data_IF_757350106308
#
_entry.id   IF_757350106308
#
_cell.length_a   1.000
_cell.length_b   1.000
_cell.length_c   1.000
_cell.angle_alpha   90.00
_cell.angle_beta   90.00
_cell.angle_gamma   90.00
#
_symmetry.space_group_name_H-M   'P 1'
#
loop_
_entity.id
_entity.type
_entity.pdbx_description
1 polymer ?
#
# COMPACT_ATOMS: atom_id res chain seq x y z
N UNK A 1 -33.45 34.21 14.41
CA UNK A 1 -34.78 33.73 13.84
C UNK A 1 -35.37 34.99 12.62
N UNK A 2 -34.98 35.22 11.79
CA UNK A 2 -35.44 35.58 10.65
C UNK A 2 -34.49 34.99 9.02
N UNK A 3 -35.23 34.63 8.01
CA UNK A 3 -34.86 34.28 6.90
C UNK A 3 -34.33 33.17 7.06
N UNK A 4 -34.21 31.97 7.67
CA UNK A 4 -34.02 30.76 6.52
C UNK A 4 -35.24 30.16 5.54
N UNK A 5 -35.42 31.15 4.86
CA UNK A 5 -36.64 30.78 3.41
C UNK A 5 -35.69 31.46 2.21
N UNK A 6 -34.74 30.77 1.71
CA UNK A 6 -34.98 30.83 0.25
C UNK A 6 -35.18 29.17 -0.36
N UNK A 7 -36.04 29.42 -0.32
CA UNK A 7 -37.00 28.23 -0.70
C UNK A 7 -36.52 27.82 -2.05
N UNK A 8 -36.22 26.63 -2.58
CA UNK A 8 -36.40 25.93 -3.76
C UNK A 8 -37.00 26.44 -4.69
N UNK A 9 -35.94 26.98 -5.48
CA UNK A 9 -36.08 26.90 -7.27
C UNK A 9 -35.76 25.96 -8.20
N UNK A 10 -37.37 25.23 -8.07
CA UNK A 10 -37.25 24.02 -9.08
C UNK A 10 -36.90 24.54 -10.33
N UNK A 11 -35.77 23.90 -10.81
CA UNK A 11 -34.95 24.99 -12.08
C UNK A 11 -35.66 24.49 -13.25
N UNK A 12 -36.28 25.10 -14.28
CA UNK A 12 -37.05 25.17 -15.70
C UNK A 12 -35.72 25.24 -16.70
N UNK A 13 -34.72 24.07 -16.29
CA UNK A 13 -33.39 23.40 -17.17
C UNK A 13 -33.88 21.70 -16.97
N UNK A 14 -33.89 21.73 -18.81
CA UNK A 14 -33.83 20.26 -19.69
C UNK A 14 -32.85 19.20 -18.21
N UNK A 15 -32.58 19.39 -17.49
CA UNK A 15 -31.33 18.93 -16.46
C UNK A 15 -32.22 18.07 -15.36
N UNK A 16 -33.33 19.07 -14.65
CA UNK A 16 -34.12 19.16 -13.70
C UNK A 16 -35.00 17.70 -13.53
N UNK A 17 -35.65 17.06 -14.53
CA UNK A 17 -36.11 16.29 -14.94
C UNK A 17 -35.56 14.82 -14.52
N UNK A 18 -34.52 14.46 -14.07
CA UNK A 18 -33.62 13.82 -14.06
C UNK A 18 -32.89 13.86 -12.29
N UNK A 19 -31.99 14.60 -11.81
CA UNK A 19 -31.27 15.07 -11.11
C UNK A 19 -32.45 16.25 -10.07
N UNK A 20 -31.87 16.09 -8.98
CA UNK A 20 -32.38 16.57 -7.65
C UNK A 20 -31.18 17.34 -7.40
N UNK A 21 -31.13 18.74 -7.64
CA UNK A 21 -29.84 19.61 -7.10
C UNK A 21 -29.66 19.75 -5.57
N UNK A 22 -29.11 19.67 -5.34
CA UNK A 22 -28.75 19.87 -3.59
C UNK A 22 -27.80 20.95 -3.27
N UNK A 23 -28.11 22.01 -3.04
CA UNK A 23 -27.25 23.27 -2.76
C UNK A 23 -26.48 22.73 -1.13
N UNK A 24 -25.09 22.65 -1.10
CA UNK A 24 -24.12 22.63 -0.04
C UNK A 24 -23.49 24.00 0.09
N UNK A 25 -23.95 24.39 1.15
CA UNK A 25 -23.53 25.63 1.88
C UNK A 25 -21.36 25.40 1.93
N UNK A 26 -20.82 26.65 1.64
CA UNK A 26 -19.71 26.17 2.30
C UNK A 26 -19.73 26.37 3.50
N UNK A 27 -18.72 25.80 4.51
CA UNK A 27 -18.47 25.66 5.60
C UNK A 27 -17.76 27.37 6.00
N UNK A 28 -18.10 27.79 7.23
CA UNK A 28 -17.89 29.14 7.92
C UNK A 28 -16.26 28.75 8.52
N UNK A 29 -16.10 29.70 9.34
CA UNK A 29 -15.16 30.11 9.75
C UNK A 29 -15.08 29.15 11.54
N UNK A 30 -16.46 29.20 11.61
CA UNK A 30 -16.80 28.68 13.32
C UNK A 30 -16.82 27.32 13.44
N UNK A 31 -17.12 27.29 11.73
CA UNK A 31 -17.10 25.26 11.71
C UNK A 31 -15.78 24.72 11.65
N UNK A 32 -14.80 25.67 11.27
CA UNK A 32 -13.30 25.07 11.45
C UNK A 32 -13.24 25.30 12.96
N UNK A 33 -13.19 26.09 13.59
CA UNK A 33 -13.22 26.24 15.08
C UNK A 33 -13.54 25.19 15.62
N UNK A 34 -14.60 24.62 15.63
CA UNK A 34 -15.67 23.65 16.38
C UNK A 34 -14.67 22.10 15.74
N UNK A 35 -14.41 21.66 14.34
CA UNK A 35 -13.97 20.70 14.13
C UNK A 35 -12.01 20.50 15.08
N UNK A 36 -11.88 21.67 14.21
CA UNK A 36 -10.53 21.39 15.22
C UNK A 36 -10.08 21.43 16.69
N UNK A 37 -11.23 22.33 17.72
CA UNK A 37 -11.49 21.43 19.23
C UNK A 37 -12.04 20.87 19.15
N UNK A 38 -12.37 19.84 18.39
CA UNK A 38 -13.07 18.54 18.73
C UNK A 38 -12.03 17.66 18.62
N UNK A 39 -11.45 17.73 17.71
CA UNK A 39 -10.47 16.68 16.91
C UNK A 39 -9.04 17.11 17.32
N UNK A 40 -8.36 18.55 17.98
CA UNK A 40 -7.09 18.37 18.64
C UNK A 40 -7.56 19.56 19.82
N UNK A 41 -7.87 19.67 20.86
CA UNK A 41 -8.38 20.30 22.05
C UNK A 41 -7.08 20.98 22.85
N UNK A 42 -6.14 20.43 22.58
CA UNK A 42 -4.76 20.98 23.01
C UNK A 42 -4.39 22.30 22.09
N UNK A 43 -5.07 22.49 21.01
CA UNK A 43 -4.81 23.95 19.82
C UNK A 43 -5.88 24.66 19.88
N UNK A 44 -6.39 24.80 20.93
CA UNK A 44 -7.93 25.50 20.94
C UNK A 44 -7.01 26.95 20.89
N UNK A 45 -5.92 26.82 21.84
CA UNK A 45 -5.63 28.39 22.14
C UNK A 45 -4.96 29.07 20.80
N UNK A 46 -4.53 28.31 19.75
CA UNK A 46 -3.89 28.62 18.42
C UNK A 46 -4.75 28.70 17.34
N UNK A 47 -5.93 27.80 17.64
CA UNK A 47 -7.25 27.40 16.35
C UNK A 47 -7.29 28.78 15.80
N UNK A 48 -7.45 30.00 16.80
CA UNK A 48 -8.11 30.98 15.52
C UNK A 48 -7.16 31.29 14.91
N UNK A 49 -5.93 31.62 15.13
CA UNK A 49 -4.58 31.94 14.55
C UNK A 49 -4.50 31.21 13.25
N UNK A 50 -4.32 30.13 13.65
CA UNK A 50 -4.15 29.39 12.53
C UNK A 50 -5.32 29.10 11.44
N UNK A 51 -6.83 29.51 11.42
CA UNK A 51 -7.94 29.37 10.43
C UNK A 51 -7.63 31.53 9.82
N UNK A 52 -7.23 32.09 10.67
CA UNK A 52 -6.94 33.41 10.03
C UNK A 52 -5.62 33.23 9.30
N UNK A 53 -4.62 32.52 9.57
CA UNK A 53 -3.68 32.56 8.29
C UNK A 53 -3.88 31.37 7.33
N UNK A 54 -4.85 30.41 7.75
CA UNK A 54 -5.30 29.67 6.12
C UNK A 54 -6.08 30.15 5.34
N UNK A 55 -6.96 31.70 5.73
CA UNK A 55 -7.65 32.42 4.97
C UNK A 55 -7.21 33.22 4.50
N UNK A 56 -5.95 34.11 5.07
CA UNK A 56 -5.24 34.84 4.47
C UNK A 56 -4.05 34.11 3.56
N UNK A 57 -3.58 32.93 3.61
CA UNK A 57 -3.12 32.38 2.53
C UNK A 57 -3.98 32.20 1.00
N UNK A 58 -5.12 31.48 1.65
CA UNK A 58 -6.70 31.26 0.43
C UNK A 58 -6.64 32.33 -0.51
N UNK A 59 -6.89 33.55 0.60
CA UNK A 59 -7.16 34.89 -0.33
C UNK A 59 -5.85 35.40 -1.08
N UNK A 60 -4.79 35.18 -0.79
CA UNK A 60 -3.80 35.86 -1.35
C UNK A 60 -3.41 34.86 -2.91
N UNK A 61 -3.91 33.85 -2.84
CA UNK A 61 -3.41 33.11 -3.60
C UNK A 61 -4.85 33.43 -4.95
N UNK A 62 -5.43 34.15 -4.24
CA UNK A 62 -6.89 34.10 -5.44
C UNK A 62 -6.46 35.21 -6.30
N UNK A 63 -5.71 36.32 -6.04
CA UNK A 63 -5.06 37.48 -6.70
C UNK A 63 -3.94 36.91 -7.29
N UNK A 64 -3.05 35.82 -7.44
CA UNK A 64 -2.17 36.25 -8.26
C UNK A 64 -2.73 35.54 -9.74
N UNK A 65 -3.23 35.88 -10.67
CA UNK A 65 -2.88 35.78 -12.18
C UNK A 65 -1.73 35.28 -12.96
N UNK A 66 -1.16 34.76 -12.48
CA UNK A 66 0.14 34.18 -13.66
C UNK A 66 0.65 32.25 -13.62
N UNK A 67 1.04 32.41 -14.42
CA UNK A 67 0.88 31.15 -15.21
C UNK A 67 1.10 30.07 -14.47
N UNK A 68 2.29 29.89 -13.62
CA UNK A 68 2.34 28.73 -12.54
C UNK A 68 1.03 28.02 -11.69
N UNK A 69 0.24 28.13 -12.28
CA UNK A 69 -0.97 28.53 -11.91
C UNK A 69 -2.01 26.81 -11.35
N UNK A 70 -1.21 25.68 -11.39
CA UNK A 70 -2.02 24.22 -11.70
C UNK A 70 -2.23 23.89 -10.43
N UNK A 71 -1.33 24.27 -9.01
CA UNK A 71 -0.71 23.31 -8.51
C UNK A 71 -1.21 23.11 -7.01
N UNK A 72 -2.00 24.38 -6.75
CA UNK A 72 -2.10 24.40 -4.77
C UNK A 72 -3.60 25.17 -4.61
N UNK A 73 -4.89 24.91 -4.88
CA UNK A 73 -5.53 24.81 -4.11
C UNK A 73 -6.04 24.36 -2.84
N UNK A 74 -5.59 25.17 -1.87
CA UNK A 74 -5.77 24.97 -0.45
C UNK A 74 -6.87 24.15 -0.04
N UNK A 75 -7.24 23.35 0.89
CA UNK A 75 -8.29 22.59 1.16
C UNK A 75 -8.14 22.21 2.70
N UNK A 76 -9.34 22.01 3.15
CA UNK A 76 -9.19 21.77 4.71
C UNK A 76 -8.28 20.14 5.48
N UNK A 77 -8.44 20.01 4.31
CA UNK A 77 -6.96 18.54 4.55
C UNK A 77 -5.41 19.53 4.76
N UNK A 78 -5.38 20.21 4.05
CA UNK A 78 -4.09 21.70 4.66
C UNK A 78 -3.99 21.43 5.96
N UNK A 79 -5.00 22.13 6.07
CA UNK A 79 -5.66 22.46 7.59
C UNK A 79 -4.82 21.99 8.63
N UNK A 80 -6.26 20.77 8.33
CA UNK A 80 -5.75 19.85 9.52
C UNK A 80 -4.68 18.65 9.44
N UNK A 81 -3.38 18.97 8.24
CA UNK A 81 -2.55 18.44 8.05
C UNK A 81 -1.44 19.66 9.40
N UNK A 82 -1.66 20.73 9.26
CA UNK A 82 -1.13 21.58 9.95
C UNK A 82 -0.99 21.63 11.48
N UNK A 83 -2.40 21.40 11.61
CA UNK A 83 -3.09 20.70 12.99
C UNK A 83 -1.96 19.68 13.73
N UNK A 84 -2.15 18.54 12.82
CA UNK A 84 -1.62 17.28 13.56
C UNK A 84 0.08 17.90 13.52
N UNK A 85 0.56 18.19 12.29
CA UNK A 85 2.21 18.74 12.64
C UNK A 85 2.59 19.44 13.79
N UNK A 86 1.58 20.55 14.03
CA UNK A 86 1.60 21.34 14.74
C UNK A 86 1.48 20.25 16.59
N UNK A 87 0.65 19.35 16.74
CA UNK A 87 0.39 18.83 17.74
C UNK A 87 1.59 17.91 17.62
N UNK A 88 2.36 17.28 16.88
CA UNK A 88 3.72 16.17 16.99
C UNK A 88 4.66 17.34 17.42
N UNK A 89 4.73 18.29 17.47
CA UNK A 89 6.15 19.05 17.68
C UNK A 89 6.10 19.42 19.83
N UNK A 90 4.68 18.95 19.95
CA UNK A 90 4.39 19.03 21.74
C UNK A 90 4.33 20.32 22.02
N UNK A 91 3.30 21.21 21.67
CA UNK A 91 2.88 22.55 22.04
C UNK A 91 2.88 22.24 23.73
N UNK A 92 3.40 23.43 24.48
CA UNK A 92 2.65 23.59 26.07
C UNK A 92 2.82 25.22 25.84
N UNK A 93 1.59 25.98 25.26
CA UNK A 93 1.19 27.34 25.43
C UNK A 93 0.68 28.15 24.38
N UNK A 94 1.16 29.41 24.68
CA UNK A 94 0.37 30.50 23.51
C UNK A 94 1.58 31.10 22.82
N UNK A 95 2.74 30.43 22.94
CA UNK A 95 4.04 30.66 22.12
C UNK A 95 4.25 29.71 21.18
N UNK A 96 4.09 29.89 19.78
CA UNK A 96 5.04 29.36 18.94
C UNK A 96 6.33 29.93 19.52
N UNK A 97 7.27 29.43 20.46
CA UNK A 97 8.70 30.05 20.49
C UNK A 97 8.87 30.23 19.10
N UNK A 98 9.21 31.27 18.61
CA UNK A 98 10.42 31.53 17.77
C UNK A 98 11.64 30.26 16.86
N UNK A 99 11.39 29.46 16.75
CA UNK A 99 12.15 28.27 16.32
C UNK A 99 13.07 28.80 15.35
N UNK A 100 13.61 30.04 14.91
CA UNK A 100 14.65 30.25 13.81
C UNK A 100 15.98 29.13 14.35
N UNK A 101 15.55 28.17 14.52
CA UNK A 101 17.00 27.37 14.27
C UNK A 101 17.02 27.70 12.67
N UNK A 102 18.66 28.45 12.77
CA UNK A 102 19.26 29.49 11.53
C UNK A 102 19.92 28.33 10.80
N UNK A 103 20.38 27.07 11.76
CA UNK A 103 21.17 25.72 10.65
C UNK A 103 20.28 25.19 11.10
N UNK A 104 20.12 23.90 10.24
CA UNK A 104 20.10 22.83 10.26
C UNK A 104 21.13 21.38 10.29
N UNK A 105 21.13 20.97 11.10
CA UNK A 105 21.88 19.59 11.31
C UNK A 105 21.44 18.54 11.28
N UNK A 106 22.34 17.63 11.35
CA UNK A 106 21.99 15.96 11.36
C UNK A 106 23.00 15.74 12.34
N UNK A 107 22.29 14.85 13.36
CA UNK A 107 22.48 14.36 14.32
C UNK A 107 22.45 12.64 13.95
N UNK A 108 23.10 11.61 14.65
CA UNK A 108 23.17 10.12 14.52
C UNK A 108 22.89 9.85 16.23
N UNK A 109 21.58 9.65 16.65
CA UNK A 109 21.69 9.08 17.72
C UNK A 109 21.14 7.66 17.63
N UNK A 110 21.70 7.09 19.36
CA UNK A 110 21.70 5.80 18.95
C UNK A 110 20.19 4.95 18.82
N UNK A 111 18.93 5.48 19.35
CA UNK A 111 17.54 5.26 19.18
C UNK A 111 17.22 5.80 17.25
N UNK A 112 17.50 6.83 16.80
CA UNK A 112 17.31 7.05 15.93
C UNK A 112 18.39 8.11 14.98
N UNK A 113 17.19 8.66 14.18
CA UNK A 113 18.10 9.54 13.15
C UNK A 113 17.82 11.28 13.06
N UNK A 114 18.24 12.22 13.83
CA UNK A 114 18.01 13.47 13.90
C UNK A 114 18.11 14.70 12.68
N UNK A 115 17.23 15.10 12.09
CA UNK A 115 17.47 16.15 11.19
C UNK A 115 16.60 17.17 11.06
N UNK A 116 17.77 18.30 12.24
CA UNK A 116 16.86 19.54 12.30
C UNK A 116 15.61 19.51 13.68
N UNK A 117 14.58 19.61 13.59
CA UNK A 117 13.29 19.49 14.40
C UNK A 117 13.15 17.92 14.71
N UNK A 118 13.39 17.63 13.85
CA UNK A 118 12.77 16.26 13.76
C UNK A 118 13.52 15.08 13.68
N UNK A 119 13.20 14.22 14.81
CA UNK A 119 14.01 12.33 14.98
C UNK A 119 13.08 11.54 14.31
N UNK A 120 13.63 10.67 13.71
CA UNK A 120 13.00 9.38 12.77
C UNK A 120 13.72 7.84 13.44
N UNK A 121 13.11 7.11 13.99
CA UNK A 121 13.44 6.04 14.34
C UNK A 121 14.14 5.15 13.22
N UNK A 122 15.17 4.28 13.71
CA UNK A 122 16.00 3.29 12.90
C UNK A 122 14.95 2.10 12.48
N UNK A 123 15.00 1.70 11.59
CA UNK A 123 14.29 0.38 10.76
C UNK A 123 14.99 -0.82 11.49
N UNK A 124 13.83 -1.58 12.11
CA UNK A 124 14.79 -3.05 12.21
C UNK A 124 15.74 -3.59 11.65
N UNK A 125 15.84 -3.61 10.22
CA UNK A 125 16.70 -4.33 9.56
C UNK A 125 17.95 -3.21 8.95
N UNK A 126 18.47 -2.86 9.95
CA UNK A 126 20.16 -1.83 9.18
C UNK A 126 21.11 -2.94 8.79
N UNK A 127 20.68 -3.11 7.43
CA UNK A 127 22.04 -3.08 6.88
C UNK A 127 23.11 -1.87 6.24
N UNK A 128 23.82 -1.60 6.91
CA UNK A 128 24.81 -0.23 7.01
C UNK A 128 25.72 -0.85 5.28
N UNK A 129 24.95 -0.58 4.50
CA UNK A 129 25.68 -0.37 3.24
C UNK A 129 26.12 0.79 2.93
N UNK A 130 26.94 1.55 3.64
CA UNK A 130 27.28 2.71 2.40
C UNK A 130 27.91 2.94 0.95
N UNK A 131 26.43 3.44 0.46
CA UNK A 131 26.92 3.75 -0.87
C UNK A 131 26.60 4.94 -1.13
N UNK A 132 27.93 5.21 -1.22
CA UNK A 132 28.11 6.71 -1.48
C UNK A 132 28.40 8.17 -0.35
N UNK A 133 29.77 8.54 -0.10
CA UNK A 133 29.74 9.62 0.77
C UNK A 133 28.78 10.88 0.16
N UNK A 134 27.51 11.41 1.23
CA UNK A 134 26.88 12.03 0.71
C UNK A 134 27.27 14.09 1.33
N UNK A 135 27.84 14.24 0.22
CA UNK A 135 27.52 16.05 1.34
C UNK A 135 26.42 16.96 1.47
N UNK A 136 26.39 16.83 2.87
CA UNK A 136 24.92 17.67 3.49
C UNK A 136 25.36 19.32 3.21
N UNK A 137 24.81 19.88 2.54
CA UNK A 137 25.04 20.89 1.94
C UNK A 137 23.87 21.90 2.14
N UNK A 138 23.65 22.98 3.15
CA UNK A 138 22.81 23.87 3.69
C UNK A 138 21.41 23.98 3.03
N UNK A 139 21.54 23.84 1.59
CA UNK A 139 20.09 23.62 1.11
C UNK A 139 19.31 22.46 1.00
N UNK A 140 20.31 21.61 0.49
CA UNK A 140 19.96 20.20 0.61
C UNK A 140 19.15 19.91 2.01
N UNK A 141 19.66 20.03 3.19
CA UNK A 141 19.33 19.90 4.72
C UNK A 141 18.13 20.53 4.68
N UNK A 142 17.84 21.56 4.21
CA UNK A 142 15.97 22.03 4.54
C UNK A 142 15.06 21.21 3.73
N UNK A 143 15.64 20.78 2.53
CA UNK A 143 14.82 19.76 1.70
C UNK A 143 14.37 18.66 2.51
N UNK A 144 15.63 18.20 2.90
CA UNK A 144 15.85 16.34 3.62
C UNK A 144 15.00 16.82 5.53
N UNK A 145 14.85 18.15 5.64
CA UNK A 145 13.92 18.23 7.01
C UNK A 145 12.63 18.02 6.47
N UNK A 146 11.95 18.78 5.24
CA UNK A 146 10.74 18.44 4.87
C UNK A 146 10.28 16.85 4.43
N UNK A 147 11.30 16.85 4.05
CA UNK A 147 10.99 15.13 3.57
C UNK A 147 11.09 14.56 4.73
N UNK A 148 11.82 14.73 4.94
CA UNK A 148 11.47 13.49 7.06
C UNK A 148 10.40 14.57 7.31
N UNK A 149 9.91 15.27 7.72
CA UNK A 149 8.67 16.09 8.30
C UNK A 149 7.48 14.86 7.78
N UNK A 150 7.70 14.69 6.44
CA UNK A 150 6.15 13.76 5.89
C UNK A 150 6.27 12.65 6.25
N UNK A 151 8.08 11.82 6.42
CA UNK A 151 8.22 10.25 6.58
C UNK A 151 7.50 10.33 8.33
N UNK A 152 7.83 11.87 8.83
CA UNK A 152 7.26 11.42 10.38
C UNK A 152 6.03 11.25 10.42
N UNK A 153 5.09 12.15 9.76
CA UNK A 153 3.56 11.61 9.68
C UNK A 153 3.09 10.82 7.97
N UNK A 154 3.47 9.91 8.09
CA UNK A 154 3.03 9.01 6.89
C UNK A 154 2.67 9.88 5.89
N UNK A 155 2.87 10.84 5.10
CA UNK A 155 2.52 11.46 4.38
C UNK A 155 3.21 11.49 2.76
N UNK A 156 2.49 11.03 2.12
CA UNK A 156 3.04 11.11 0.01
C UNK A 156 3.72 12.50 -0.23
N UNK A 157 5.14 12.53 -0.40
CA UNK A 157 5.81 13.92 -0.96
C UNK A 157 5.93 13.68 -2.33
N UNK A 158 5.59 14.67 -3.21
CA UNK A 158 5.76 15.05 -4.53
C UNK A 158 6.74 15.67 -4.38
N UNK A 159 8.05 15.88 -5.53
CA UNK A 159 9.45 16.49 -5.13
C UNK A 159 9.24 17.19 -6.84
N UNK A 160 9.10 18.36 -6.89
CA UNK A 160 9.11 19.48 -7.97
C UNK A 160 10.96 19.55 -7.97
N UNK A 161 10.61 19.94 -10.04
CA UNK A 161 12.00 21.05 -10.61
C UNK A 161 12.73 19.95 -11.47
N UNK A 162 13.68 20.33 -11.83
CA UNK A 162 14.61 20.22 -13.22
C UNK A 162 15.27 18.66 -13.05
N UNK A 163 15.60 18.18 -13.56
CA UNK A 163 16.08 16.55 -13.62
C UNK A 163 17.65 16.84 -13.40
N UNK A 164 18.27 16.04 -12.66
CA UNK A 164 19.88 16.61 -12.07
C UNK A 164 20.10 17.08 -11.07
N UNK A 165 18.30 17.73 -10.32
CA UNK A 165 18.92 18.37 -8.99
C UNK A 165 19.29 17.48 -7.77
N UNK A 166 19.63 16.41 -7.70
CA UNK A 166 19.89 15.67 -6.84
C UNK A 166 18.35 15.01 -5.81
N UNK A 167 17.45 15.82 -6.62
CA UNK A 167 15.87 15.23 -5.29
C UNK A 167 16.10 13.81 -5.54
N UNK A 168 16.31 12.71 -6.00
CA UNK A 168 16.13 10.93 -6.22
C UNK A 168 17.25 11.24 -5.19
N UNK A 169 18.58 11.40 -5.19
CA UNK A 169 19.49 11.19 -4.12
C UNK A 169 19.35 11.44 -2.91
N UNK A 170 18.70 12.45 -2.48
CA UNK A 170 18.30 13.26 -1.20
C UNK A 170 17.14 12.09 -0.33
N UNK A 171 16.26 11.25 -1.10
CA UNK A 171 15.04 10.36 -0.83
C UNK A 171 16.21 9.01 -0.77
N UNK A 172 16.83 8.54 -1.98
CA UNK A 172 17.95 7.66 -1.74
C UNK A 172 18.91 7.55 -0.13
N UNK A 173 19.19 8.82 -0.35
CA UNK A 173 20.17 8.76 1.21
C UNK A 173 19.53 8.92 2.14
N UNK A 174 18.24 9.34 2.48
CA UNK A 174 17.61 9.33 3.95
C UNK A 174 17.36 7.89 3.95
N UNK A 175 16.41 7.00 3.30
CA UNK A 175 16.80 5.99 3.40
C UNK A 175 17.53 4.48 3.40
N UNK A 176 18.81 4.66 2.65
CA UNK A 176 19.75 4.39 3.06
C UNK A 176 20.06 5.01 4.75
N UNK A 177 20.36 5.96 4.84
CA UNK A 177 20.72 5.96 6.66
C UNK A 177 19.71 5.30 7.62
N UNK A 178 18.41 5.49 7.12
CA UNK A 178 17.36 5.05 7.65
C UNK A 178 17.69 3.01 8.03
N UNK A 179 18.41 2.78 6.86
CA UNK A 179 18.11 0.90 6.83
C UNK A 179 17.18 0.92 6.14
N UNK A 180 16.27 1.80 5.24
CA UNK A 180 14.72 1.18 4.69
C UNK A 180 15.00 0.87 3.43
N UNK A 181 14.66 -0.20 2.83
CA UNK A 181 14.38 -0.63 1.06
C UNK A 181 13.61 0.17 0.53
N UNK A 182 14.28 0.81 -0.20
CA UNK A 182 13.82 1.91 -1.31
C UNK A 182 13.53 1.42 -2.95
N UNK A 183 12.72 0.94 -3.49
CA UNK A 183 12.28 0.54 -4.34
C UNK A 183 11.89 1.78 -5.78
N UNK A 184 12.46 2.07 -6.20
CA UNK A 184 12.97 3.09 -7.59
C UNK A 184 11.81 2.57 -8.38
N UNK A 185 10.72 3.09 -9.14
CA UNK A 185 9.53 2.72 -10.01
C UNK A 185 9.86 3.95 -11.27
N UNK A 186 10.50 3.77 -12.80
CA UNK A 186 10.24 4.89 -13.34
C UNK A 186 8.98 4.60 -14.51
N UNK A 187 8.05 5.47 -14.18
CA UNK A 187 6.87 5.83 -14.67
C UNK A 187 7.10 6.52 -16.12
N UNK A 188 6.16 6.10 -17.63
CA UNK A 188 6.27 6.15 -18.72
C UNK A 188 4.45 6.58 -19.50
N UNK A 189 4.70 6.79 -20.13
CA UNK A 189 3.13 6.78 -20.79
C UNK A 189 2.84 5.05 -21.41
N UNK A 190 3.42 4.53 -21.17
CA UNK A 190 3.11 3.35 -21.67
C UNK A 190 3.38 2.63 -20.29
N UNK A 191 3.08 2.82 -19.13
CA UNK A 191 3.31 1.96 -18.14
C UNK A 191 1.89 1.85 -17.73
N UNK A 192 1.82 0.06 -17.62
CA UNK A 192 0.35 -0.10 -17.53
C UNK A 192 0.19 0.03 -15.88
N UNK A 193 -0.97 -0.63 -15.77
CA UNK A 193 -1.27 -0.89 -14.25
C UNK A 193 -0.99 -2.35 -13.36
N UNK A 194 -0.31 -3.28 -14.82
CA UNK A 194 -0.12 -4.23 -14.59
C UNK A 194 1.56 -4.08 -13.99
N UNK A 195 2.17 -3.24 -14.35
CA UNK A 195 3.74 -2.51 -13.78
C UNK A 195 3.80 -2.90 -11.86
N UNK A 196 2.43 -1.84 -11.81
CA UNK A 196 2.30 -1.50 -10.11
C UNK A 196 2.02 -2.57 -9.56
N UNK A 197 1.02 -3.36 -9.84
CA UNK A 197 0.10 -4.49 -9.33
C UNK A 197 0.64 -5.68 -9.77
N UNK A 198 0.98 -5.63 -10.85
CA UNK A 198 1.50 -7.03 -10.97
C UNK A 198 0.71 -7.99 -11.68
N UNK A 199 0.95 -8.46 -13.02
CA UNK A 199 0.15 -9.00 -13.99
C UNK A 199 0.18 -10.67 -14.11
N UNK A 200 -0.51 -11.19 -14.82
CA UNK A 200 -0.59 -12.79 -15.16
C UNK A 200 0.04 -12.68 -16.09
N UNK A 201 1.66 -13.31 -15.18
CA UNK A 201 2.75 -13.55 -16.16
C UNK A 201 2.67 -15.27 -16.30
N UNK A 202 2.99 -15.98 -17.91
CA UNK A 202 3.34 -17.09 -18.02
C UNK A 202 4.39 -17.37 -17.12
N UNK A 203 4.42 -18.38 -16.56
CA UNK A 203 5.55 -19.13 -15.42
C UNK A 203 5.43 -20.95 -15.82
N UNK A 204 6.36 -21.14 -15.28
CA UNK A 204 6.89 -22.16 -15.81
C UNK A 204 6.16 -23.04 -14.75
N UNK A 205 5.19 -24.63 -15.04
CA UNK A 205 4.43 -25.24 -14.38
C UNK A 205 5.15 -25.53 -12.99
N UNK A 206 6.99 -25.78 -12.88
CA UNK A 206 7.51 -25.72 -11.88
C UNK A 206 6.93 -25.05 -10.69
N UNK A 207 6.58 -24.06 -10.95
CA UNK A 207 6.26 -22.72 -9.84
C UNK A 207 4.88 -23.53 -8.82
N UNK A 208 3.97 -23.73 -10.05
CA UNK A 208 3.05 -24.12 -9.55
C UNK A 208 2.40 -25.37 -8.74
N UNK A 209 3.28 -26.79 -9.20
CA UNK A 209 3.30 -27.53 -9.41
C UNK A 209 4.32 -28.00 -8.06
N UNK A 210 5.31 -26.97 -7.25
CA UNK A 210 6.13 -27.52 -6.43
C UNK A 210 5.36 -26.67 -5.20
N UNK A 211 4.46 -25.67 -5.05
CA UNK A 211 4.36 -25.42 -4.14
C UNK A 211 2.96 -26.28 -3.85
N UNK A 212 2.40 -26.92 -4.72
CA UNK A 212 0.82 -27.82 -4.55
C UNK A 212 1.37 -29.32 -3.94
N UNK A 213 2.59 -29.74 -4.08
CA UNK A 213 3.98 -30.95 -4.19
C UNK A 213 3.59 -30.76 -2.57
N UNK A 214 4.35 -29.39 -2.05
CA UNK A 214 4.78 -29.39 -0.87
C UNK A 214 3.63 -29.32 0.44
N UNK A 215 2.45 -28.35 -0.26
CA UNK A 215 1.12 -28.73 0.55
C UNK A 215 0.48 -29.73 1.01
N UNK A 216 0.75 -30.72 -0.81
CA UNK A 216 0.27 -32.12 -0.14
C UNK A 216 1.15 -33.04 0.80
N UNK A 217 2.26 -32.65 0.70
CA UNK A 217 3.60 -33.00 1.15
C UNK A 217 3.13 -32.81 2.96
N UNK A 218 2.37 -31.25 3.44
CA UNK A 218 2.61 -31.21 4.69
C UNK A 218 0.91 -32.02 5.00
N UNK A 219 0.24 -31.97 4.06
CA UNK A 219 -1.45 -32.41 4.68
C UNK A 219 -1.33 -33.71 4.87
N UNK A 220 -0.81 -34.66 3.69
CA UNK A 220 -0.85 -35.86 3.52
C UNK A 220 -0.92 -36.51 5.01
N UNK A 221 0.56 -36.42 5.84
CA UNK A 221 0.97 -37.03 6.96
C UNK A 221 0.03 -36.54 8.01
N UNK A 222 -0.08 -35.45 8.25
CA UNK A 222 -1.60 -35.33 9.18
C UNK A 222 -2.87 -35.92 8.88
N UNK A 223 -3.16 -36.46 7.33
CA UNK A 223 -4.52 -37.03 7.36
C UNK A 223 -4.33 -38.50 7.57
N UNK A 224 -3.01 -38.91 7.42
CA UNK A 224 -3.14 -40.34 7.05
C UNK A 224 -1.54 -40.79 8.27
N UNK A 225 -1.83 -41.62 8.65
CA UNK A 225 -0.67 -42.32 9.68
C UNK A 225 -0.23 -42.88 8.52
N UNK A 226 1.52 -42.92 8.88
CA UNK A 226 2.67 -43.03 7.78
C UNK A 226 2.47 -44.93 7.36
N UNK A 227 1.67 -45.56 7.32
CA UNK A 227 1.84 -46.76 7.01
C UNK A 227 1.09 -47.35 5.72
N UNK A 228 0.03 -46.28 5.34
CA UNK A 228 -0.87 -46.80 4.14
C UNK A 228 -0.06 -47.16 2.38
N UNK A 229 1.12 -45.73 1.78
CA UNK A 229 1.38 -45.59 0.68
C UNK A 229 2.63 -45.27 0.34
N UNK A 230 3.95 -45.92 0.49
CA UNK A 230 5.04 -45.21 0.67
C UNK A 230 5.19 -45.25 -0.98
N UNK A 231 4.68 -45.91 -2.47
CA UNK A 231 4.84 -46.04 -3.21
C UNK A 231 4.55 -45.03 -4.16
N UNK A 232 3.12 -44.50 -3.41
CA UNK A 232 2.92 -42.99 -3.86
C UNK A 232 3.55 -41.52 -3.91
N UNK A 233 4.41 -41.83 -2.73
CA UNK A 233 5.21 -40.87 -2.12
C UNK A 233 6.26 -40.92 -3.13
N UNK A 234 7.16 -42.06 -2.93
CA UNK A 234 8.44 -42.19 -4.05
C UNK A 234 7.84 -42.20 -5.68
N UNK A 235 7.13 -42.70 -6.02
CA UNK A 235 6.53 -42.10 -7.22
C UNK A 235 6.18 -40.75 -7.74
N UNK A 236 5.78 -39.77 -6.90
CA UNK A 236 5.95 -38.67 -6.78
C UNK A 236 7.33 -38.10 -6.95
N UNK A 237 8.22 -38.28 -5.63
CA UNK A 237 9.68 -37.94 -5.79
C UNK A 237 10.15 -38.32 -6.96
N UNK A 238 10.22 -39.37 -7.63
CA UNK A 238 10.84 -39.65 -9.13
C UNK A 238 10.13 -38.98 -9.80
N UNK A 239 8.82 -38.55 -10.27
CA UNK A 239 8.40 -37.70 -11.42
C UNK A 239 8.48 -35.91 -11.15
N UNK A 240 8.76 -35.83 -9.99
CA UNK A 240 9.15 -34.44 -9.57
C UNK A 240 11.07 -34.35 -10.62
N UNK A 241 11.75 -35.16 -10.41
CA UNK A 241 13.49 -35.60 -10.79
C UNK A 241 12.88 -35.44 -12.22
N UNK A 242 12.31 -36.43 -12.47
CA UNK A 242 12.00 -36.37 -14.40
C UNK A 242 11.53 -35.42 -15.08
N UNK A 243 10.87 -34.26 -13.94
CA UNK A 243 10.47 -32.84 -14.64
C UNK A 243 9.05 -32.88 -15.47
N UNK A 244 8.34 -34.09 -14.76
CA UNK A 244 7.34 -34.35 -15.54
C UNK A 244 5.52 -34.13 -14.77
N UNK A 245 5.50 -32.52 -15.23
CA UNK A 245 4.52 -31.78 -14.27
C UNK A 245 2.90 -32.46 -14.66
N UNK A 246 2.60 -32.81 -15.70
CA UNK A 246 1.13 -33.29 -16.26
C UNK A 246 1.06 -34.79 -15.42
N UNK A 247 2.10 -35.77 -15.07
CA UNK A 247 1.73 -37.07 -14.47
C UNK A 247 1.65 -36.62 -12.84
N UNK A 248 2.05 -35.57 -12.53
CA UNK A 248 2.02 -35.09 -10.73
C UNK A 248 0.90 -34.71 -10.50
N UNK A 249 0.32 -33.85 -11.84
CA UNK A 249 -0.85 -33.59 -11.44
C UNK A 249 -1.79 -34.62 -11.65
N UNK A 250 -1.88 -35.60 -12.40
CA UNK A 250 -2.89 -36.46 -12.50
C UNK A 250 -2.61 -37.03 -11.00
N UNK A 251 -1.65 -37.72 -10.89
CA UNK A 251 -1.39 -38.66 -9.61
C UNK A 251 -1.90 -38.14 -8.78
N UNK A 252 -1.40 -36.69 -8.05
CA UNK A 252 -2.12 -36.12 -6.96
C UNK A 252 -3.68 -35.70 -6.99
N UNK A 253 -4.01 -35.87 -8.46
CA UNK A 253 -5.99 -36.20 -8.44
C UNK A 253 -6.29 -37.52 -8.34
N UNK A 254 -5.54 -38.44 -8.85
CA UNK A 254 -5.67 -39.94 -8.17
C UNK A 254 -6.01 -39.87 -6.63
N UNK A 255 -4.76 -39.53 -6.29
CA UNK A 255 -4.32 -39.30 -4.71
C UNK A 255 -5.25 -38.73 -3.91
N UNK A 256 -5.82 -37.74 -4.16
CA UNK A 256 -7.15 -36.85 -3.71
C UNK A 256 -8.70 -37.92 -3.57
N UNK A 257 -8.89 -38.20 -5.14
CA UNK A 257 -10.03 -39.25 -4.76
C UNK A 257 -9.81 -40.06 -4.03
N UNK A 258 -8.73 -41.09 -3.77
CA UNK A 258 -8.42 -41.95 -2.76
C UNK A 258 -8.82 -41.30 -1.26
N UNK A 259 -8.54 -40.24 -1.09
CA UNK A 259 -8.44 -39.25 0.27
C UNK A 259 -10.01 -38.99 0.38
N UNK A 260 -10.79 -38.40 -0.44
CA UNK A 260 -11.90 -38.08 -0.35
C UNK A 260 -12.65 -39.45 -0.13
N UNK A 261 -12.38 -40.17 -0.80
CA UNK A 261 -13.07 -41.78 -0.68
C UNK A 261 -13.52 -41.87 0.40
N UNK A 262 -11.78 -42.08 1.41
CA UNK A 262 -11.61 -42.99 2.71
C UNK A 262 -12.11 -41.61 3.64
N UNK A 263 -12.45 -40.79 3.38
CA UNK A 263 -12.21 -39.92 4.37
C UNK A 263 -14.26 -39.44 4.39
N UNK A 264 -14.57 -39.98 3.45
CA UNK A 264 -16.47 -40.24 3.33
C UNK A 264 -16.52 -41.47 4.04
N UNK A 265 -15.91 -42.30 3.78
CA UNK A 265 -16.28 -43.62 4.76
C UNK A 265 -15.95 -43.71 5.76
N UNK A 266 -14.62 -42.47 6.30
CA UNK A 266 -14.75 -42.70 7.90
C UNK A 266 -16.26 -41.66 8.72
N UNK A 267 -16.39 -40.58 7.96
CA UNK A 267 -17.71 -39.98 7.80
C UNK A 267 -18.95 -41.03 8.26
N UNK A 268 -18.75 -42.24 7.46
CA UNK A 268 -19.83 -42.85 7.69
C UNK A 268 -19.75 -44.01 9.03
N UNK A 269 -19.04 -44.16 9.03
CA UNK A 269 -18.24 -44.89 10.19
C UNK A 269 -18.19 -44.29 11.74
N UNK A 270 -18.15 -42.48 12.01
CA UNK A 270 -18.33 -41.96 12.87
C UNK A 270 -19.55 -42.11 13.29
N UNK A 271 -20.82 -42.22 12.57
CA UNK A 271 -21.96 -42.02 13.15
C UNK A 271 -22.72 -43.53 13.62
N UNK A 272 -21.68 -44.76 12.89
CA UNK A 272 -21.54 -45.81 13.72
C UNK A 272 -20.90 -46.02 14.77
N UNK A 273 -20.91 -45.75 15.70
CA UNK A 273 -19.95 -45.84 17.08
C UNK A 273 -19.07 -46.88 17.01
N UNK A 274 -18.01 -46.07 17.24
CA UNK A 274 -16.37 -47.01 17.60
C UNK A 274 -15.25 -45.96 16.95
N UNK A 275 -14.74 -45.46 18.28
CA UNK A 275 -13.27 -44.94 17.72
C UNK A 275 -12.60 -45.09 16.55
N UNK A 276 -12.25 -43.75 16.43
CA UNK A 276 -11.02 -43.01 15.89
C UNK A 276 -11.49 -41.51 15.55
N UNK A 277 -10.54 -40.71 16.22
CA UNK A 277 -10.26 -39.44 16.55
C UNK A 277 -10.77 -38.73 14.81
N UNK A 278 -11.90 -38.19 15.23
CA UNK A 278 -12.33 -37.29 13.89
C UNK A 278 -11.67 -36.27 13.49
N UNK A 279 -10.93 -36.17 12.16
CA UNK A 279 -10.38 -35.60 11.40
C UNK A 279 -10.73 -33.71 12.05
N UNK A 280 -9.72 -33.05 11.92
CA UNK A 280 -10.33 -31.55 12.61
C UNK A 280 -10.51 -31.05 11.13
N UNK A 281 -12.16 -30.21 11.65
CA UNK A 281 -12.93 -29.86 10.36
C UNK A 281 -11.91 -28.43 9.73
N UNK A 282 -10.88 -28.11 10.37
CA UNK A 282 -9.73 -27.79 9.71
C UNK A 282 -9.09 -27.87 8.70
N UNK A 283 -8.73 -29.46 8.84
CA UNK A 283 -8.14 -30.55 8.10
C UNK A 283 -9.23 -30.55 6.17
N UNK A 284 -10.45 -30.72 6.59
CA UNK A 284 -11.16 -30.90 5.82
C UNK A 284 -11.09 -29.73 4.90
N UNK A 285 -11.38 -28.48 5.31
CA UNK A 285 -11.19 -27.05 4.62
C UNK A 285 -10.14 -26.73 4.23
N UNK A 286 -8.71 -27.51 4.81
CA UNK A 286 -7.54 -27.64 3.76
C UNK A 286 -7.62 -28.51 2.81
N UNK A 287 -7.86 -28.94 2.68
CA UNK A 287 -8.26 -30.51 1.36
C UNK A 287 -9.32 -29.87 0.39
N UNK A 288 -10.31 -29.03 0.73
CA UNK A 288 -11.29 -28.71 -0.27
C UNK A 288 -10.50 -27.10 -0.69
N UNK A 289 -9.98 -26.36 -0.06
CA UNK A 289 -9.15 -25.53 -0.81
C UNK A 289 -7.97 -26.41 -1.34
N UNK A 290 -7.23 -27.19 -1.35
CA UNK A 290 -6.28 -27.81 -2.02
C UNK A 290 -6.88 -28.30 -3.50
N UNK A 291 -7.72 -28.69 -3.20
CA UNK A 291 -8.58 -29.27 -4.26
C UNK A 291 -9.14 -28.20 -5.37
N UNK A 292 -9.33 -27.49 -4.89
CA UNK A 292 -9.61 -25.89 -5.92
C UNK A 292 -8.82 -25.14 -6.57
N UNK A 293 -7.14 -25.73 -6.08
CA UNK A 293 -5.83 -24.47 -6.56
C UNK A 293 -5.56 -26.03 -7.53
N UNK A 294 -5.98 -27.06 -6.96
CA UNK A 294 -4.98 -28.17 -7.67
C UNK A 294 -6.38 -28.58 -9.38
N UNK A 295 -7.44 -28.22 -8.96
CA UNK A 295 -8.13 -27.74 -10.52
C UNK A 295 -8.12 -26.77 -10.99
N UNK A 296 -7.36 -25.80 -10.44
CA UNK A 296 -7.19 -24.76 -11.35
C UNK A 296 -5.71 -25.06 -11.85
N UNK A 297 -4.73 -25.61 -11.10
CA UNK A 297 -3.21 -26.02 -12.09
C UNK A 297 -3.58 -27.15 -13.31
N UNK A 298 -4.68 -28.19 -13.09
CA UNK A 298 -4.92 -28.97 -13.93
C UNK A 298 -5.50 -28.38 -14.85
N UNK A 299 -6.46 -27.44 -14.84
CA UNK A 299 -6.97 -26.75 -16.41
C UNK A 299 -6.62 -25.83 -16.97
N UNK A 300 -4.86 -25.30 -16.71
CA UNK A 300 -4.28 -24.50 -16.63
C UNK A 300 -3.73 -25.07 -17.57
N UNK A 301 -2.37 -26.13 -16.98
CA UNK A 301 -1.86 -27.07 -17.19
C UNK A 301 -1.75 -28.12 -18.80
N UNK A 302 -3.45 -28.25 -18.84
CA UNK A 302 -4.29 -29.21 -20.06
C UNK A 302 -4.82 -28.17 -21.02
N UNK A 303 -5.14 -27.16 -20.37
CA UNK A 303 -5.63 -26.01 -21.42
C UNK A 303 -4.77 -25.11 -22.51
N UNK A 304 -3.68 -25.12 -21.78
CA UNK A 304 -2.69 -24.65 -22.96
C UNK A 304 -1.05 -25.19 -22.83
N UNK A 305 -0.86 -25.28 -24.26
CA UNK A 305 0.63 -26.01 -24.18
C UNK A 305 1.52 -26.14 -23.66
N UNK A 306 1.68 -26.99 -22.27
CA UNK A 306 3.37 -26.04 -21.27
C UNK A 306 3.24 -25.21 -21.04
N UNK A 307 2.22 -23.94 -20.69
CA UNK A 307 2.77 -22.92 -20.29
C UNK A 307 1.10 -22.74 -19.56
N UNK A 308 2.36 -22.36 -18.10
CA UNK A 308 0.98 -22.13 -16.97
C UNK A 308 0.95 -20.71 -16.69
N UNK A 309 -0.33 -20.08 -15.87
CA UNK A 309 0.02 -18.90 -15.60
C UNK A 309 -0.08 -18.39 -14.25
N UNK A 310 0.80 -17.84 -13.39
CA UNK A 310 0.32 -17.29 -12.35
C UNK A 310 0.27 -15.69 -12.25
N UNK A 311 -0.27 -14.97 -11.34
CA UNK A 311 -0.33 -13.71 -10.99
C UNK A 311 0.94 -13.67 -10.13
N UNK A 312 2.15 -12.78 -10.71
CA UNK A 312 3.18 -12.24 -10.35
C UNK A 312 2.80 -11.00 -9.85
N UNK A 313 3.21 -10.82 -8.06
CA UNK A 313 2.60 -9.27 -7.93
C UNK A 313 3.65 -8.57 -7.89
N UNK A 314 3.20 -6.79 -8.63
CA UNK A 314 4.13 -5.99 -8.74
C UNK A 314 5.19 -5.82 -7.52
N UNK A 315 5.90 -4.92 -8.16
CA UNK A 315 7.22 -3.95 -6.81
C UNK A 315 6.34 -3.17 -6.06
N UNK A 316 5.43 -2.45 -6.37
CA UNK A 316 4.48 -1.80 -5.72
C UNK A 316 4.05 -2.21 -4.13
N UNK A 317 3.29 -3.77 -4.65
CA UNK A 317 1.99 -4.77 -4.10
C UNK A 317 3.71 -5.05 -2.84
N UNK A 318 4.30 -5.89 -3.42
CA UNK A 318 5.35 -6.19 -2.20
C UNK A 318 5.97 -5.16 -1.28
N UNK A 319 5.65 -3.98 -1.80
CA UNK A 319 6.67 -2.77 -1.02
C UNK A 319 5.40 -2.42 -0.12
N UNK A 320 4.35 -2.28 -0.35
CA UNK A 320 3.28 -1.88 -0.11
C UNK A 320 3.17 -3.43 1.56
N UNK A 321 3.11 -4.29 1.54
CA UNK A 321 3.01 -5.35 2.09
C UNK A 321 3.96 -5.22 3.12
N UNK A 322 5.79 -5.12 2.21
CA UNK A 322 6.31 -5.83 3.65
C UNK A 322 6.84 -4.12 4.35
N UNK A 323 6.54 -3.01 3.79
CA UNK A 323 6.40 -1.83 4.50
C UNK A 323 7.53 -0.82 3.17
N UNK A 324 8.16 -1.87 3.01
CA UNK A 324 9.44 -0.58 2.04
C UNK A 324 9.08 0.51 1.36
N UNK A 325 9.74 1.48 0.85
CA UNK A 325 9.35 2.79 0.51
C UNK A 325 9.60 2.48 -0.66
N UNK A 326 8.71 3.51 -1.55
CA UNK A 326 8.41 3.21 -2.85
C UNK A 326 9.13 4.63 -3.46
N UNK A 327 9.83 5.54 -4.55
CA UNK A 327 9.79 6.49 -5.30
C UNK A 327 9.51 6.26 -6.89
N UNK A 328 8.55 7.10 -6.89
CA UNK A 328 7.92 6.72 -8.02
C UNK A 328 8.42 8.51 -8.87
N UNK A 329 9.08 7.73 -10.16
CA UNK A 329 10.00 8.72 -10.72
C UNK A 329 9.36 9.12 -11.95
N UNK A 330 9.13 10.15 -12.88
CA UNK A 330 8.47 10.99 -14.03
C UNK A 330 6.81 10.27 -13.65
N UNK A 331 6.22 11.06 -12.29
CA UNK A 331 4.81 10.77 -12.09
C UNK A 331 3.87 11.52 -12.96
N UNK A 332 4.44 13.01 -14.07
CA UNK A 332 3.61 13.59 -14.98
C UNK A 332 3.40 12.62 -16.12
N UNK A 333 4.28 11.79 -16.70
CA UNK A 333 4.00 10.67 -17.93
C UNK A 333 3.41 9.73 -17.30
N UNK A 334 2.63 9.16 -16.47
CA UNK A 334 1.98 8.01 -16.06
C UNK A 334 0.61 8.11 -16.40
N UNK A 335 0.15 7.71 -16.89
CA UNK A 335 -1.62 7.70 -17.39
C UNK A 335 -2.46 7.72 -16.30
N UNK A 336 -3.93 8.68 -15.96
CA UNK A 336 -3.93 8.74 -14.85
C UNK A 336 -5.01 7.45 -14.45
N UNK A 337 -5.41 6.65 -15.27
CA UNK A 337 -5.96 5.14 -14.77
C UNK A 337 -4.47 4.54 -13.62
N UNK A 338 -3.72 4.24 -14.06
CA UNK A 338 -2.51 3.66 -13.15
C UNK A 338 -2.29 4.66 -11.76
N UNK A 339 -2.10 6.03 -11.83
CA UNK A 339 -2.56 7.04 -10.99
C UNK A 339 -4.09 6.82 -9.75
N UNK A 340 -5.07 7.01 -9.93
CA UNK A 340 -5.90 6.51 -10.07
C UNK A 340 -6.16 5.36 -8.75
N UNK A 341 -5.30 4.26 -9.01
CA UNK A 341 -5.31 3.15 -8.42
C UNK A 341 -4.11 3.12 -7.18
N UNK A 342 -3.27 3.95 -7.24
CA UNK A 342 -2.72 4.67 -6.26
C UNK A 342 -3.09 5.20 -5.12
N UNK A 343 -4.24 6.24 -5.47
CA UNK A 343 -5.02 6.82 -4.63
C UNK A 343 -5.50 6.48 -3.32
N UNK A 344 -6.35 5.70 -3.68
CA UNK A 344 -6.65 4.20 -2.29
C UNK A 344 -5.70 3.98 -1.64
N UNK A 345 -3.98 4.25 -1.62
CA UNK A 345 -3.48 3.77 -0.81
C UNK A 345 -2.70 5.42 -0.15
N UNK A 346 -3.07 6.34 -0.85
CA UNK A 346 -2.77 7.25 -0.64
C UNK A 346 -3.29 8.34 0.47
N UNK A 347 -4.38 8.13 0.35
CA UNK A 347 -6.33 8.61 1.51
C UNK A 347 -5.52 8.07 2.50
N UNK A 348 -5.39 8.56 3.60
CA UNK A 348 -5.33 8.43 5.12
C UNK A 348 -4.34 7.09 5.65
N UNK A 349 -4.48 6.66 6.55
CA UNK A 349 -3.85 6.31 7.72
C UNK A 349 -3.68 4.60 7.23
N UNK A 350 -5.03 4.40 6.76
CA UNK A 350 -5.09 2.76 6.92
C UNK A 350 -5.57 2.51 5.40
N UNK A 351 -4.55 3.14 4.02
CA UNK A 351 -5.34 3.01 2.58
C UNK A 351 -5.13 1.46 2.27
N UNK A 352 -6.31 1.20 1.65
CA UNK A 352 -5.94 -0.34 1.55
C UNK A 352 -6.16 -0.08 -0.36
N UNK A 353 -5.54 -1.32 -0.75
CA UNK A 353 -5.43 -1.25 -2.61
C UNK A 353 -6.35 -2.62 -2.75
N UNK A 354 -7.28 -2.58 -3.38
CA UNK A 354 -7.67 -3.46 -3.87
C UNK A 354 -7.04 -4.52 -5.26
N UNK A 355 -7.05 -5.61 -5.22
CA UNK A 355 -6.43 -6.42 -6.50
C UNK A 355 -7.63 -6.88 -6.74
N UNK A 356 -7.97 -6.25 -8.25
CA UNK A 356 -8.88 -7.10 -8.95
C UNK A 356 -8.16 -8.26 -10.09
N UNK A 357 -7.20 -7.60 -10.32
CA UNK A 357 -6.20 -8.10 -11.65
C UNK A 357 -6.12 -9.66 -11.29
N UNK A 358 -5.95 -10.32 -9.79
CA UNK A 358 -5.76 -11.52 -9.36
C UNK A 358 -7.33 -12.32 -9.43
N UNK A 359 -8.05 -11.58 -9.97
CA UNK A 359 -9.46 -12.82 -10.39
C UNK A 359 -10.32 -13.01 -8.52
N UNK A 360 -9.96 -12.96 -7.63
CA UNK A 360 -10.22 -12.66 -6.23
C UNK A 360 -10.22 -11.16 -5.85
N UNK A 361 -11.38 -11.20 -5.19
CA UNK A 361 -11.09 -9.74 -4.38
C UNK A 361 -9.88 -9.54 -3.44
N UNK A 362 -9.28 -9.13 -3.18
CA UNK A 362 -7.97 -9.19 -2.03
C UNK A 362 -7.62 -7.88 -1.97
N UNK A 363 -7.52 -7.66 -0.62
CA UNK A 363 -7.74 -6.43 -0.44
C UNK A 363 -5.71 -6.13 0.63
N UNK A 364 -5.17 -5.49 0.06
CA UNK A 364 -3.79 -5.44 0.76
C UNK A 364 -3.91 -3.88 2.22
N UNK A 365 -3.43 -3.94 2.96
CA UNK A 365 -3.72 -2.98 3.84
C UNK A 365 -2.16 -2.74 3.92
N UNK A 366 -1.87 -1.03 3.95
CA UNK A 366 -0.49 -0.11 3.71
C UNK A 366 -0.04 -0.58 4.94
N UNK A 367 1.51 -0.94 5.12
CA UNK A 367 2.28 -1.47 6.14
C UNK A 367 2.31 -0.01 7.05
N UNK A 368 2.81 -0.08 8.21
CA UNK A 368 2.76 1.54 8.85
C UNK A 368 3.99 2.11 8.37
N UNK A 369 5.27 0.94 7.98
CA UNK A 369 6.57 1.78 7.56
C UNK A 369 6.22 2.24 6.51
N UNK A 370 5.56 1.71 5.68
CA UNK A 370 5.48 2.48 3.80
C UNK A 370 5.27 3.42 3.60
N UNK A 371 6.44 4.25 2.86
CA UNK A 371 6.63 5.72 2.54
C UNK A 371 6.05 5.32 0.89
N UNK A 372 5.62 6.65 0.50
CA UNK A 372 5.32 7.13 -0.96
C UNK A 372 6.34 8.45 -1.34
N UNK A 373 6.96 8.48 -2.60
CA UNK A 373 8.06 9.23 -2.68
C UNK A 373 7.62 9.86 -3.82
N UNK A 374 6.84 10.36 -4.80
CA UNK A 374 6.58 10.92 -6.38
C UNK A 374 8.46 12.26 -6.73
N UNK A 375 8.25 12.11 -7.67
CA UNK A 375 9.37 13.11 -8.97
C UNK A 375 8.25 13.29 -9.83
N UNK A 376 8.56 14.73 -10.03
CA UNK A 376 7.97 14.98 -11.53
C UNK A 376 8.93 16.62 -12.28
N UNK A 377 8.91 16.39 -13.38
CA UNK A 377 9.49 17.47 -14.32
C UNK A 377 8.74 18.32 -14.52
N UNK A 378 8.82 19.75 -14.10
CA UNK A 378 7.95 20.73 -14.44
C UNK A 378 7.16 21.33 -15.87
N UNK A 379 8.70 21.06 -16.77
CA UNK A 379 8.85 21.65 -18.04
C UNK A 379 8.48 20.53 -18.93
N UNK A 380 8.00 19.31 -18.49
CA UNK A 380 7.07 18.50 -19.16
C UNK A 380 5.74 18.32 -19.04
#
# INVERSE_FOLDING_TARGET
>A
MSDCMMFWQVGKSTLGVLWRRVLISPCTSEYFLLIINKLYPELEAVAKNLIEAYEGIRSSHSHQLGASQLFTRFSLRDLLKWCKRIQSLGFLGHSLSAHERKIIYVEELPSGFQIGRITLNWSRNVVHNQTRPFVDIPSSLHVLEKIACSVKHNEPVLLVGETGTGKTTLVQNLASRLGQPLTVLNLSQQSDVEDLSGGLKSTDPRFICIPLYNEFMELFPRTFSKTVNPGILEYLRKHRNDKNWKKILETLQKALQKVLDLTQRERRIAGAGKRKRPLSEEVFQAWERFTDKLNLAHRQINASSCMAFSFVEGAFITALRNGHWILLDEVNLAPPETLQRLMGVLVGGNGSLCLTERGDVDYIERHPAFRLFGYMNPDN
#
